data_IF_444378086643
#
_entry.id   IF_444378086643
#
_cell.length_a   1.000
_cell.length_b   1.000
_cell.length_c   1.000
_cell.angle_alpha   90.00
_cell.angle_beta   90.00
_cell.angle_gamma   90.00
#
_symmetry.space_group_name_H-M   'P 1'
#
loop_
_entity.id
_entity.type
_entity.pdbx_description
1 polymer ?
#
# COMPACT_ATOMS: atom_id res chain seq x y z
N UNK A 1 -65.61 -18.98 -38.23
CA UNK A 1 -65.40 -19.40 -39.61
C UNK A 1 -63.50 -18.84 -39.95
N UNK A 2 -62.30 -19.65 -40.22
CA UNK A 2 -61.11 -18.77 -40.84
C UNK A 2 -60.57 -18.21 -40.20
N UNK A 3 -59.35 -18.99 -39.36
CA UNK A 3 -57.61 -19.32 -39.73
C UNK A 3 -57.01 -17.86 -40.41
N UNK A 4 -55.71 -17.98 -40.51
CA UNK A 4 -54.46 -18.12 -39.85
C UNK A 4 -53.32 -17.34 -40.17
N UNK A 5 -52.43 -17.64 -38.80
CA UNK A 5 -50.83 -17.44 -39.40
C UNK A 5 -50.88 -16.20 -38.94
N UNK A 6 -49.54 -15.74 -38.22
CA UNK A 6 -48.12 -16.63 -37.99
C UNK A 6 -47.26 -16.04 -38.45
N UNK A 7 -46.75 -14.96 -38.06
CA UNK A 7 -45.46 -14.31 -38.67
C UNK A 7 -44.40 -13.72 -37.31
N UNK A 8 -43.08 -14.13 -37.18
CA UNK A 8 -42.24 -13.91 -36.62
C UNK A 8 -41.72 -12.18 -35.94
N UNK A 9 -41.23 -13.14 -34.34
CA UNK A 9 -40.85 -11.58 -33.66
C UNK A 9 -39.22 -11.89 -34.50
N UNK A 10 -38.83 -11.05 -35.02
CA UNK A 10 -37.57 -10.26 -35.13
C UNK A 10 -37.30 -9.74 -34.81
N UNK A 11 -36.26 -10.27 -33.93
CA UNK A 11 -35.56 -9.47 -32.66
C UNK A 11 -34.17 -8.45 -33.66
N UNK A 12 -34.65 -6.95 -33.60
CA UNK A 12 -34.01 -5.66 -34.23
C UNK A 12 -32.95 -5.59 -33.17
N UNK A 13 -31.13 -6.14 -33.70
CA UNK A 13 -30.35 -5.77 -32.85
C UNK A 13 -29.88 -4.40 -33.49
N UNK A 14 -30.46 -3.01 -31.98
CA UNK A 14 -29.35 -2.03 -32.89
C UNK A 14 -28.09 -2.06 -33.06
N UNK A 15 -27.20 -1.58 -33.79
CA UNK A 15 -25.64 -1.33 -34.05
C UNK A 15 -25.12 -0.73 -32.95
N UNK A 16 -24.39 -0.82 -32.25
CA UNK A 16 -23.20 0.25 -31.31
C UNK A 16 -23.16 1.14 -32.07
N UNK A 17 -22.94 2.34 -32.35
CA UNK A 17 -22.51 3.38 -33.18
C UNK A 17 -20.80 3.35 -33.11
N UNK A 18 -20.35 3.06 -34.28
CA UNK A 18 -18.74 2.75 -34.01
C UNK A 18 -18.01 3.65 -33.46
N UNK A 19 -17.08 3.64 -33.05
CA UNK A 19 -16.24 4.85 -32.94
C UNK A 19 -15.42 5.04 -33.76
N UNK A 20 -15.24 6.97 -34.31
CA UNK A 20 -14.32 7.34 -35.09
C UNK A 20 -12.53 6.72 -34.78
N UNK A 21 -11.93 6.15 -35.99
CA UNK A 21 -10.54 5.85 -35.79
C UNK A 21 -10.12 6.89 -35.54
N UNK A 22 -9.23 5.44 -34.56
CA UNK A 22 -7.91 6.87 -34.25
C UNK A 22 -7.07 7.83 -35.14
N UNK A 23 -6.67 8.82 -35.21
CA UNK A 23 -5.39 9.57 -35.61
C UNK A 23 -4.69 9.28 -35.78
N UNK A 24 -3.92 8.95 -37.26
CA UNK A 24 -2.74 8.08 -37.35
C UNK A 24 -1.56 8.73 -36.37
N UNK A 25 -0.52 7.87 -35.74
CA UNK A 25 0.55 8.43 -35.15
C UNK A 25 1.51 9.43 -35.84
N UNK A 26 1.66 10.70 -35.31
CA UNK A 26 2.68 11.68 -35.88
C UNK A 26 3.29 11.57 -36.58
N UNK A 27 3.82 11.39 -37.78
CA UNK A 27 4.45 10.66 -38.64
C UNK A 27 5.58 11.72 -38.75
N UNK A 28 6.29 12.94 -38.14
CA UNK A 28 7.01 13.53 -38.25
C UNK A 28 8.68 13.48 -37.69
N UNK A 29 9.04 13.26 -38.40
CA UNK A 29 11.35 13.09 -37.75
C UNK A 29 10.89 14.81 -37.14
N UNK A 30 11.22 13.93 -35.58
CA UNK A 30 11.36 15.50 -34.93
C UNK A 30 13.08 15.63 -35.25
N UNK A 31 13.19 17.18 -35.78
CA UNK A 31 14.36 17.90 -35.98
C UNK A 31 14.95 18.33 -34.40
N UNK A 32 16.14 18.13 -33.92
CA UNK A 32 16.43 17.58 -33.02
C UNK A 32 17.26 18.91 -31.88
N UNK A 33 16.32 20.22 -32.27
CA UNK A 33 17.09 21.20 -32.05
C UNK A 33 16.45 22.19 -30.67
N UNK A 34 15.28 21.98 -30.54
CA UNK A 34 14.08 22.33 -29.68
C UNK A 34 14.63 21.91 -28.11
N UNK A 35 14.67 23.23 -27.79
CA UNK A 35 14.21 22.99 -25.84
C UNK A 35 12.95 22.62 -25.43
N UNK A 36 13.02 21.32 -24.77
CA UNK A 36 11.69 20.55 -24.64
C UNK A 36 11.32 21.56 -23.65
N UNK A 37 11.46 22.55 -23.02
CA UNK A 37 11.07 23.05 -21.62
C UNK A 37 9.98 23.91 -21.84
N UNK A 38 9.75 24.52 -22.93
CA UNK A 38 8.37 25.51 -23.37
C UNK A 38 7.44 24.72 -23.50
N UNK A 39 7.43 23.04 -23.83
CA UNK A 39 6.29 22.18 -24.21
C UNK A 39 6.03 22.20 -22.66
N UNK A 40 6.77 21.22 -21.80
CA UNK A 40 6.79 20.54 -20.93
C UNK A 40 6.05 21.68 -20.14
N UNK A 41 6.13 23.83 -19.64
CA UNK A 41 6.05 24.33 -19.03
C UNK A 41 4.37 24.52 -19.91
N UNK A 42 3.69 24.45 -21.15
CA UNK A 42 2.81 24.54 -21.14
C UNK A 42 1.98 23.30 -20.88
N UNK A 43 2.32 21.86 -20.81
CA UNK A 43 1.75 20.96 -20.02
C UNK A 43 1.50 21.43 -18.98
N UNK A 44 2.24 21.29 -18.29
CA UNK A 44 2.24 21.62 -16.18
C UNK A 44 1.31 23.04 -16.11
N UNK A 45 1.27 23.99 -16.98
CA UNK A 45 -0.20 24.77 -16.76
C UNK A 45 -1.28 24.66 -17.24
N UNK A 46 -1.42 23.53 -18.18
CA UNK A 46 -2.80 23.17 -18.25
C UNK A 46 -3.05 22.04 -17.28
N UNK A 47 -1.90 20.95 -16.61
CA UNK A 47 -2.21 20.50 -15.63
C UNK A 47 -2.79 20.74 -14.40
N UNK A 48 -2.96 22.36 -14.26
CA UNK A 48 -2.69 23.13 -12.89
C UNK A 48 -3.82 23.85 -13.17
N UNK A 49 -4.03 24.38 -15.24
CA UNK A 49 -5.42 25.26 -14.49
C UNK A 49 -5.09 26.56 -14.26
N UNK A 50 -3.33 26.63 -14.15
CA UNK A 50 -2.73 27.82 -13.90
C UNK A 50 -1.99 28.48 -15.01
N UNK A 51 -1.61 29.63 -15.28
CA UNK A 51 -0.61 30.29 -16.20
C UNK A 51 0.20 31.31 -15.53
N UNK A 52 1.83 30.72 -15.63
CA UNK A 52 2.47 31.89 -15.01
C UNK A 52 3.07 33.18 -15.32
N UNK A 53 3.07 34.18 -14.56
CA UNK A 53 3.48 35.61 -15.35
C UNK A 53 4.46 35.65 -15.41
N UNK A 54 5.80 34.78 -14.49
CA UNK A 54 6.66 34.77 -14.99
C UNK A 54 7.62 32.43 -15.03
N UNK A 55 7.51 32.74 -15.97
CA UNK A 55 7.35 31.20 -17.14
C UNK A 55 8.77 30.62 -16.12
N UNK A 56 9.94 31.31 -15.91
CA UNK A 56 11.41 30.81 -15.86
C UNK A 56 11.26 30.26 -14.38
N UNK A 57 9.91 30.58 -13.27
CA UNK A 57 9.71 29.97 -12.24
C UNK A 57 9.21 28.23 -12.07
N UNK A 58 8.31 28.12 -13.15
CA UNK A 58 8.31 26.97 -13.36
C UNK A 58 9.43 25.88 -14.03
N UNK A 59 10.34 26.99 -15.11
CA UNK A 59 11.18 26.15 -15.83
C UNK A 59 12.27 25.45 -14.19
N UNK A 60 12.35 26.32 -13.54
CA UNK A 60 13.83 26.09 -12.46
C UNK A 60 13.08 24.92 -11.52
N UNK A 61 11.59 24.74 -11.38
CA UNK A 61 10.50 23.76 -10.82
C UNK A 61 10.66 22.62 -11.21
N UNK A 62 11.26 22.42 -12.46
CA UNK A 62 11.46 21.52 -13.45
C UNK A 62 12.56 21.20 -13.62
N UNK A 63 13.84 21.72 -13.12
CA UNK A 63 15.21 21.31 -13.79
C UNK A 63 15.34 20.67 -11.98
N UNK A 64 16.06 19.67 -11.90
CA UNK A 64 16.94 19.11 -11.28
C UNK A 64 18.53 19.33 -11.23
N UNK A 65 19.09 19.34 -10.14
CA UNK A 65 20.68 19.67 -9.78
C UNK A 65 22.03 18.72 -10.48
N UNK A 66 21.40 17.93 -11.04
CA UNK A 66 22.14 17.59 -12.23
C UNK A 66 22.34 17.94 -13.09
N UNK A 67 21.53 18.90 -13.77
CA UNK A 67 21.35 19.80 -14.78
C UNK A 67 22.36 21.04 -14.15
N UNK A 68 23.67 21.25 -15.20
CA UNK A 68 24.68 22.24 -14.58
C UNK A 68 24.56 23.55 -15.16
N UNK A 69 23.85 23.47 -15.87
CA UNK A 69 23.65 24.64 -16.61
C UNK A 69 22.68 26.13 -16.33
N UNK A 70 21.47 25.57 -15.50
CA UNK A 70 20.13 25.71 -15.27
C UNK A 70 20.14 25.88 -13.68
N UNK A 71 19.53 27.05 -13.43
CA UNK A 71 18.97 27.10 -11.59
C UNK A 71 18.15 25.60 -11.49
N UNK A 72 18.89 24.52 -10.59
CA UNK A 72 17.82 23.53 -9.64
C UNK A 72 17.00 24.30 -8.68
N UNK A 73 15.18 23.32 -8.85
CA UNK A 73 14.87 23.37 -8.16
C UNK A 73 14.63 23.37 -6.17
N UNK A 74 16.17 23.15 -6.14
CA UNK A 74 15.82 23.50 -4.53
C UNK A 74 15.74 24.11 -3.97
N UNK A 75 16.04 25.66 -4.48
CA UNK A 75 15.07 26.65 -3.14
C UNK A 75 13.44 26.96 -3.43
N UNK A 76 13.09 26.17 -5.09
CA UNK A 76 11.80 26.51 -5.09
C UNK A 76 11.30 25.11 -3.74
N UNK A 77 11.83 24.28 -3.94
CA UNK A 77 11.69 22.81 -2.74
C UNK A 77 11.60 23.07 -1.37
N UNK A 78 12.76 24.07 -0.77
CA UNK A 78 12.97 24.53 0.34
C UNK A 78 11.38 25.49 0.58
N UNK A 79 10.63 26.36 -0.32
CA UNK A 79 9.66 27.26 0.34
C UNK A 79 8.71 26.10 0.12
N UNK A 80 8.57 25.54 -1.13
CA UNK A 80 7.02 24.63 -0.95
C UNK A 80 6.96 23.45 0.18
N UNK A 81 8.05 23.26 0.43
CA UNK A 81 7.44 22.09 2.09
C UNK A 81 6.82 23.01 2.66
N UNK A 82 7.46 24.34 2.79
CA UNK A 82 6.81 24.94 4.21
C UNK A 82 5.69 25.70 3.62
N UNK A 83 4.81 26.28 2.22
CA UNK A 83 4.04 26.75 1.95
C UNK A 83 3.01 25.63 1.54
N UNK A 84 3.28 24.16 1.14
CA UNK A 84 2.60 22.93 1.20
C UNK A 84 1.90 22.53 3.00
N UNK A 85 3.04 22.53 3.98
CA UNK A 85 2.92 22.58 5.36
C UNK A 85 1.91 23.15 6.10
N UNK A 86 1.70 24.94 5.41
CA UNK A 86 0.66 25.58 5.85
C UNK A 86 -0.57 25.54 5.47
N UNK A 87 -0.62 25.14 3.80
CA UNK A 87 -1.89 25.23 3.51
C UNK A 87 -2.48 24.10 3.76
N UNK A 88 -1.65 23.06 4.11
CA UNK A 88 -2.50 21.65 4.56
C UNK A 88 -3.04 21.70 6.14
N UNK A 89 -1.95 22.84 7.25
CA UNK A 89 -2.24 22.55 8.08
C UNK A 89 -3.56 23.99 8.25
N UNK A 90 -3.69 24.79 7.44
CA UNK A 90 -5.11 25.51 7.49
C UNK A 90 -6.22 25.04 6.64
N UNK A 91 -5.86 24.16 5.74
CA UNK A 91 -6.93 23.38 5.78
C UNK A 91 -7.73 22.49 6.53
N UNK A 92 -6.58 21.90 7.09
CA UNK A 92 -7.07 20.78 8.46
C UNK A 92 -8.16 21.55 9.60
N UNK A 93 -7.02 22.69 10.14
CA UNK A 93 -7.62 23.34 11.23
C UNK A 93 -9.32 23.95 10.77
N UNK A 94 -8.94 24.52 9.85
CA UNK A 94 -10.72 24.86 8.94
C UNK A 94 -11.86 23.92 8.70
N UNK A 95 -11.46 22.54 8.37
CA UNK A 95 -12.29 21.52 8.05
C UNK A 95 -12.54 20.70 9.46
N UNK A 96 -11.65 20.77 10.51
CA UNK A 96 -11.90 19.82 11.23
C UNK A 96 -11.76 20.75 12.86
N UNK A 97 -12.99 21.38 13.08
CA UNK A 97 -12.63 22.24 14.52
C UNK A 97 -12.49 21.54 15.59
N UNK A 98 -13.00 19.81 15.81
CA UNK A 98 -13.04 19.34 16.78
C UNK A 98 -11.77 18.74 17.11
N UNK A 99 -11.38 18.62 16.28
CA UNK A 99 -9.65 17.31 16.55
C UNK A 99 -9.23 18.30 17.13
N UNK A 100 -7.98 17.63 18.24
CA UNK A 100 -7.35 18.05 18.61
C UNK A 100 -5.86 18.27 18.07
N UNK A 101 -4.65 19.36 19.07
CA UNK A 101 -2.80 19.44 18.14
C UNK A 101 -2.49 18.17 17.41
N UNK A 102 -2.98 16.97 18.37
CA UNK A 102 -2.16 15.87 17.84
C UNK A 102 -2.62 15.37 16.98
N UNK A 103 -3.80 15.04 16.54
CA UNK A 103 -4.36 14.26 15.33
C UNK A 103 -4.59 15.21 13.97
N UNK A 104 -4.04 16.82 14.20
CA UNK A 104 -4.16 17.41 12.99
C UNK A 104 -2.94 17.69 12.66
N UNK A 105 -2.02 17.13 13.88
CA UNK A 105 -0.28 17.00 13.69
C UNK A 105 -0.35 15.84 12.77
N UNK A 106 -0.83 14.73 12.52
CA UNK A 106 -0.64 13.50 12.16
C UNK A 106 -1.66 13.31 10.52
N UNK A 107 -2.77 14.10 10.51
CA UNK A 107 -2.98 14.84 9.28
C UNK A 107 -2.30 14.88 7.78
N UNK A 108 -1.83 16.35 8.56
CA UNK A 108 -0.86 17.07 8.05
C UNK A 108 0.60 16.36 7.44
N UNK A 109 1.00 15.62 8.54
CA UNK A 109 1.92 14.34 8.29
C UNK A 109 1.75 13.50 7.13
N UNK A 110 0.87 13.03 7.36
CA UNK A 110 -0.03 12.18 5.98
C UNK A 110 0.15 12.53 4.97
N UNK A 111 -0.34 13.91 4.81
CA UNK A 111 -0.69 14.30 3.52
C UNK A 111 0.69 14.69 2.71
N UNK A 112 1.83 15.59 3.58
CA UNK A 112 3.23 16.10 3.28
C UNK A 112 3.99 15.28 3.14
N UNK A 113 3.91 13.54 3.40
CA UNK A 113 4.39 12.98 3.47
C UNK A 113 5.69 12.60 1.87
N UNK A 114 6.57 12.20 2.05
CA UNK A 114 7.33 11.70 1.00
C UNK A 114 6.56 11.12 0.24
N UNK A 115 6.18 10.11 0.39
CA UNK A 115 5.55 8.84 0.02
C UNK A 115 4.80 9.36 -0.48
N UNK A 116 3.64 10.41 0.05
CA UNK A 116 2.12 11.08 -0.60
C UNK A 116 2.54 11.73 -1.70
N UNK A 117 3.41 12.70 -1.58
CA UNK A 117 3.47 13.82 -2.70
C UNK A 117 4.14 12.65 -3.84
N UNK A 118 5.24 11.73 -3.72
CA UNK A 118 6.09 10.90 -4.55
C UNK A 118 4.66 10.36 -5.22
N UNK A 119 3.94 9.35 -4.84
CA UNK A 119 2.14 8.81 -5.88
C UNK A 119 1.56 10.21 -6.09
N UNK A 120 1.55 11.14 -5.86
CA UNK A 120 0.98 12.40 -6.75
C UNK A 120 1.95 12.83 -7.91
N UNK A 121 2.89 12.74 -7.68
CA UNK A 121 4.41 13.18 -8.99
C UNK A 121 4.06 11.85 -9.73
N UNK A 122 4.10 10.76 -9.26
CA UNK A 122 3.00 9.11 -10.45
C UNK A 122 2.14 9.11 -10.83
N UNK A 123 1.35 9.75 -10.20
CA UNK A 123 -0.22 10.03 -10.87
C UNK A 123 -0.27 10.94 -12.07
N UNK A 124 -0.05 12.05 -12.00
CA UNK A 124 0.03 13.27 -12.98
C UNK A 124 1.12 12.96 -14.35
N UNK A 125 2.05 11.81 -13.61
CA UNK A 125 3.36 11.69 -15.23
C UNK A 125 4.52 12.83 -14.58
N UNK A 126 4.28 13.79 -13.51
CA UNK A 126 5.41 14.99 -13.42
C UNK A 126 6.88 14.71 -13.63
N UNK A 127 7.54 13.68 -13.35
CA UNK A 127 8.75 13.12 -13.69
C UNK A 127 9.22 13.23 -15.14
N UNK A 128 8.68 13.15 -16.30
CA UNK A 128 8.10 13.15 -17.18
C UNK A 128 9.08 14.94 -18.14
N UNK A 129 8.31 15.84 -17.23
CA UNK A 129 8.73 17.49 -17.27
C UNK A 129 9.94 17.35 -16.73
N UNK A 130 10.87 16.96 -15.87
CA UNK A 130 11.77 17.25 -15.26
C UNK A 130 13.19 16.72 -15.80
N UNK A 131 13.50 18.15 -16.28
CA UNK A 131 15.06 18.21 -17.09
C UNK A 131 16.21 18.02 -16.39
N UNK A 132 16.99 17.17 -16.53
CA UNK A 132 17.95 16.29 -15.48
C UNK A 132 19.01 15.69 -16.36
N UNK A 133 20.00 14.99 -15.62
CA UNK A 133 21.10 14.11 -16.61
C UNK A 133 21.18 12.89 -15.17
N UNK A 134 20.69 12.04 -15.04
CA UNK A 134 21.23 10.91 -13.90
C UNK A 134 20.11 9.93 -14.37
N UNK A 135 21.00 8.77 -14.94
CA UNK A 135 20.68 7.40 -15.61
C UNK A 135 19.60 6.91 -14.14
N UNK A 136 20.67 6.73 -12.80
CA UNK A 136 20.43 6.23 -11.97
C UNK A 136 18.92 6.94 -11.03
N UNK A 137 18.44 8.29 -11.42
CA UNK A 137 17.61 8.38 -10.75
C UNK A 137 16.39 8.22 -11.79
N UNK A 138 16.69 7.97 -13.10
CA UNK A 138 15.53 7.55 -14.06
C UNK A 138 15.34 5.89 -13.54
N UNK A 139 15.75 4.96 -13.22
CA UNK A 139 15.80 3.68 -12.76
C UNK A 139 15.14 3.56 -11.40
N UNK A 140 15.44 4.87 -10.32
CA UNK A 140 14.59 4.61 -9.12
C UNK A 140 13.49 4.99 -9.61
N UNK A 141 12.91 6.08 -10.34
CA UNK A 141 11.73 6.27 -10.64
C UNK A 141 10.79 5.07 -11.65
N UNK A 142 11.53 4.49 -12.25
CA UNK A 142 10.90 3.97 -13.01
C UNK A 142 10.59 2.45 -12.28
N UNK A 143 11.20 2.02 -11.12
CA UNK A 143 10.81 1.27 -10.65
C UNK A 143 9.85 1.39 -9.31
N UNK A 144 9.94 1.98 -9.25
CA UNK A 144 8.80 3.05 -8.35
C UNK A 144 7.26 3.65 -8.62
N UNK A 145 7.52 3.62 -10.05
CA UNK A 145 6.61 3.77 -10.84
C UNK A 145 5.61 2.54 -11.34
N UNK A 146 6.10 1.98 -11.51
CA UNK A 146 5.89 0.39 -12.02
C UNK A 146 4.89 -0.64 -10.71
N UNK A 147 5.43 0.17 -9.55
CA UNK A 147 5.07 -0.84 -8.63
C UNK A 147 3.93 0.05 -7.92
N UNK A 148 3.38 1.24 -7.95
CA UNK A 148 2.10 2.42 -8.06
C UNK A 148 1.27 1.83 -8.97
N UNK A 149 1.56 1.71 -9.75
CA UNK A 149 1.03 1.72 -11.04
C UNK A 149 0.08 0.47 -11.24
N UNK A 150 0.86 -1.13 -10.66
CA UNK A 150 0.51 -2.27 -10.25
C UNK A 150 -0.64 -2.05 -9.13
N UNK A 151 -0.40 -1.16 -7.90
CA UNK A 151 -1.02 -1.21 -6.87
C UNK A 151 -2.69 -0.60 -7.12
N UNK A 152 -2.69 0.52 -8.45
CA UNK A 152 -3.72 1.29 -8.30
C UNK A 152 -4.55 0.10 -9.60
N UNK A 153 -3.86 -0.52 -10.44
CA UNK A 153 -5.21 -1.86 -11.71
C UNK A 153 -5.46 -2.69 -11.07
N UNK A 154 -4.28 -3.22 -9.27
CA UNK A 154 -5.27 -4.67 -8.90
C UNK A 154 -6.21 -4.41 -8.01
N UNK A 155 -7.13 -3.36 -7.92
CA UNK A 155 -8.13 -2.92 -6.98
C UNK A 155 -8.17 -3.39 -5.58
N UNK A 156 -6.82 -3.51 -5.25
CA UNK A 156 -6.67 -3.67 -4.02
C UNK A 156 -6.66 -2.38 -2.95
N UNK A 157 -8.32 -1.86 -2.82
CA UNK A 157 -8.78 -0.58 -2.12
C UNK A 157 -7.70 0.39 -1.67
N UNK A 158 -7.23 1.07 -3.30
CA UNK A 158 -6.22 1.34 -2.98
C UNK A 158 -5.63 2.63 -1.71
N UNK A 159 -5.17 2.10 -0.75
CA UNK A 159 -4.37 2.31 0.65
C UNK A 159 -4.37 3.65 0.06
N UNK A 160 -4.52 5.48 0.80
CA UNK A 160 -4.39 6.18 0.67
C UNK A 160 -2.70 6.60 1.40
N UNK A 161 -2.04 5.43 1.80
CA UNK A 161 -0.75 4.90 3.03
C UNK A 161 -0.51 4.10 1.84
N UNK A 162 0.53 4.16 0.64
CA UNK A 162 1.78 3.38 0.53
C UNK A 162 2.11 2.16 1.38
N UNK A 163 1.96 1.01 1.11
CA UNK A 163 2.41 0.47 1.24
C UNK A 163 3.77 -0.50 0.37
N UNK A 164 3.99 0.36 -1.03
CA UNK A 164 5.72 -0.12 -1.62
C UNK A 164 6.02 -0.93 -0.98
N UNK A 165 6.71 -2.16 -1.02
CA UNK A 165 8.12 -2.66 -1.06
C UNK A 165 9.02 -1.73 -1.32
N UNK A 166 9.12 -0.89 -2.05
CA UNK A 166 10.34 -0.05 -2.74
C UNK A 166 10.20 1.21 -2.01
N UNK A 167 11.14 2.22 -1.89
CA UNK A 167 11.24 3.23 -1.17
C UNK A 167 10.50 4.26 -2.18
N UNK A 168 10.03 5.42 -2.01
CA UNK A 168 9.55 6.17 -2.80
C UNK A 168 11.08 6.99 -2.98
N UNK A 169 11.21 7.30 -4.40
CA UNK A 169 12.24 8.63 -4.63
C UNK A 169 12.20 10.01 -4.14
N UNK A 170 12.81 10.54 -3.35
CA UNK A 170 12.54 11.93 -2.87
C UNK A 170 12.55 13.13 -3.97
N UNK A 171 13.15 12.86 -4.90
CA UNK A 171 13.05 14.04 -6.17
C UNK A 171 11.22 13.45 -6.75
N UNK A 172 10.75 12.91 -6.59
CA UNK A 172 9.17 13.08 -6.87
C UNK A 172 8.75 13.54 -5.82
N UNK A 173 8.79 13.70 -5.22
CA UNK A 173 8.23 14.70 -3.94
C UNK A 173 8.73 16.17 -4.06
N UNK A 174 9.96 16.18 -3.85
CA UNK A 174 11.01 17.28 -4.47
C UNK A 174 10.28 18.19 -5.45
N UNK A 175 9.95 17.42 -6.87
CA UNK A 175 9.71 18.17 -7.71
C UNK A 175 7.88 18.58 -7.56
N UNK A 176 7.34 17.72 -6.44
CA UNK A 176 5.80 18.71 -6.40
C UNK A 176 5.93 19.94 -5.63
N UNK A 177 6.82 19.60 -4.41
CA UNK A 177 6.90 21.11 -3.82
C UNK A 177 7.53 22.26 -4.61
N UNK A 178 7.99 22.03 -5.22
CA UNK A 178 9.15 22.92 -6.12
C UNK A 178 7.68 23.62 -7.19
N UNK A 179 6.82 23.14 -8.12
CA UNK A 179 5.93 23.26 -8.49
C UNK A 179 5.04 24.31 -7.88
N UNK A 180 4.50 23.43 -6.72
CA UNK A 180 3.74 24.32 -5.33
C UNK A 180 4.05 25.54 -5.20
N UNK A 181 6.00 25.49 -4.84
CA UNK A 181 6.35 26.81 -4.81
C UNK A 181 6.27 27.93 -5.84
N UNK A 182 6.81 27.31 -7.43
CA UNK A 182 6.65 28.50 -8.47
C UNK A 182 5.48 29.09 -8.13
N UNK A 183 4.12 28.55 -8.12
CA UNK A 183 2.67 28.94 -7.90
C UNK A 183 2.67 30.13 -7.05
N UNK A 184 3.35 29.42 -5.83
CA UNK A 184 3.39 30.64 -4.53
C UNK A 184 3.88 31.88 -4.74
N UNK A 185 5.14 31.58 -4.97
CA UNK A 185 6.03 33.00 -5.83
C UNK A 185 5.31 33.56 -6.78
N UNK A 186 4.90 33.11 -7.74
CA UNK A 186 4.36 33.58 -8.81
C UNK A 186 2.96 34.11 -8.51
N UNK A 187 2.28 33.78 -7.63
CA UNK A 187 1.13 34.63 -6.52
C UNK A 187 1.14 35.71 -5.79
N UNK A 188 2.41 36.16 -5.49
CA UNK A 188 3.18 36.84 -4.40
C UNK A 188 2.67 36.53 -3.57
N UNK A 189 2.96 35.25 -3.10
CA UNK A 189 3.29 34.53 -1.64
C UNK A 189 1.63 34.42 -0.79
N UNK A 190 0.57 34.26 -2.19
CA UNK A 190 -0.85 33.91 -1.44
C UNK A 190 -1.72 32.39 -1.52
N UNK A 191 -1.37 32.28 -0.34
CA UNK A 191 -1.95 30.96 0.12
C UNK A 191 -2.90 30.38 -0.23
N UNK A 192 -4.07 31.50 -0.29
CA UNK A 192 -5.17 30.68 -0.55
C UNK A 192 -5.37 30.42 -1.98
N UNK A 193 -4.87 31.23 -3.34
CA UNK A 193 -4.19 31.08 -4.47
C UNK A 193 -3.77 30.08 -4.55
N UNK A 194 -2.83 29.75 -4.23
CA UNK A 194 -1.45 28.26 -4.27
C UNK A 194 -2.71 26.95 -3.62
N UNK A 195 -3.39 26.96 -2.55
CA UNK A 195 -4.60 26.06 -2.59
C UNK A 195 -5.53 25.70 -3.40
N UNK A 196 -5.90 26.87 -4.12
CA UNK A 196 -7.34 27.11 -5.34
C UNK A 196 -6.90 26.04 -6.02
N UNK A 197 -5.79 26.25 -6.80
CA UNK A 197 -4.50 26.24 -8.13
C UNK A 197 -3.86 24.60 -7.63
N UNK A 198 -3.64 24.40 -6.67
CA UNK A 198 -2.53 23.26 -6.45
C UNK A 198 -3.63 21.62 -5.44
N UNK A 199 -4.61 22.48 -5.09
CA UNK A 199 -5.77 21.28 -4.00
C UNK A 199 -5.82 20.30 -4.76
N UNK A 200 -6.30 20.29 -6.29
CA UNK A 200 -7.15 18.99 -7.53
C UNK A 200 -5.82 18.39 -7.35
N UNK A 201 -4.45 18.86 -7.50
CA UNK A 201 -3.19 17.75 -8.09
C UNK A 201 -3.20 16.82 -6.58
N UNK A 202 -3.44 17.66 -5.57
CA UNK A 202 -3.03 16.55 -4.29
C UNK A 202 -4.29 15.59 -3.94
N UNK A 203 -5.39 15.62 -4.83
CA UNK A 203 -6.33 14.25 -4.46
C UNK A 203 -5.64 12.94 -4.57
N UNK A 204 -6.15 12.23 -4.02
CA UNK A 204 -7.56 12.04 -3.16
C UNK A 204 -6.63 12.41 -1.53
N UNK A 205 -7.59 13.76 -1.24
CA UNK A 205 -6.46 14.47 0.31
C UNK A 205 -6.66 13.36 1.34
N UNK A 206 -5.62 12.75 2.65
CA UNK A 206 -6.18 12.09 3.34
C UNK A 206 -6.85 13.06 4.92
N UNK A 207 -8.01 12.53 4.54
CA UNK A 207 -9.31 13.40 5.69
C UNK A 207 -9.27 12.09 7.05
N UNK A 208 -10.05 12.83 7.68
CA UNK A 208 -10.95 12.22 8.80
C UNK A 208 -11.44 10.90 8.63
N UNK A 209 -12.42 11.50 7.17
CA UNK A 209 -13.02 10.71 7.04
C UNK A 209 -12.32 9.24 6.55
N UNK A 210 -11.29 9.22 6.01
CA UNK A 210 -10.01 8.70 5.08
C UNK A 210 -9.46 8.00 6.34
N UNK A 211 -9.82 8.54 7.49
CA UNK A 211 -8.65 8.16 8.38
C UNK A 211 -9.57 7.46 9.89
N UNK A 212 -10.87 7.36 9.87
CA UNK A 212 -11.23 7.03 10.35
C UNK A 212 -12.01 5.53 9.76
N UNK A 213 -11.58 5.07 8.91
CA UNK A 213 -11.18 3.86 9.16
C UNK A 213 -9.42 3.49 9.66
N UNK A 214 -9.11 4.31 10.88
CA UNK A 214 -8.27 3.96 10.94
C UNK A 214 -8.49 2.80 12.47
N UNK A 215 -7.37 1.48 11.85
CA UNK A 215 -7.78 0.21 12.30
C UNK A 215 -7.84 0.76 13.60
N UNK A 216 -6.70 1.38 14.36
CA UNK A 216 -6.02 1.65 15.81
C UNK A 216 -7.37 2.10 16.27
N UNK A 217 -8.45 2.84 15.83
CA UNK A 217 -9.18 3.82 16.16
C UNK A 217 -10.35 2.84 16.72
N UNK A 218 -10.94 2.23 15.52
CA UNK A 218 -12.15 1.62 15.29
C UNK A 218 -11.73 0.34 16.15
N UNK A 219 -10.37 -0.13 16.48
CA UNK A 219 -10.18 -1.26 17.24
C UNK A 219 -10.68 -0.97 18.92
N UNK A 220 -10.11 0.17 19.54
CA UNK A 220 -10.31 0.85 20.45
C UNK A 220 -11.33 0.64 20.74
N UNK A 221 -12.03 1.53 20.09
CA UNK A 221 -14.03 1.71 19.85
C UNK A 221 -14.69 0.29 20.51
N UNK A 222 -14.63 -0.57 19.42
CA UNK A 222 -14.88 -2.07 19.54
C UNK A 222 -14.18 -2.63 20.69
N UNK A 223 -13.41 -2.43 21.46
CA UNK A 223 -13.09 -3.09 22.32
C UNK A 223 -13.64 -2.35 23.26
N UNK A 224 -13.47 -1.15 23.55
CA UNK A 224 -14.30 -0.28 24.40
C UNK A 224 -15.51 -0.68 25.17
N UNK A 225 -16.62 -0.73 23.88
CA UNK A 225 -17.61 -1.06 23.82
C UNK A 225 -17.80 -2.61 24.05
N UNK A 226 -17.24 -3.13 24.27
CA UNK A 226 -17.00 -4.65 24.97
C UNK A 226 -16.26 -4.86 26.05
N UNK A 227 -16.08 -3.61 26.57
CA UNK A 227 -15.47 -3.68 28.09
C UNK A 227 -13.91 -4.09 28.00
N UNK A 228 -13.63 -4.82 26.73
CA UNK A 228 -11.79 -5.20 26.25
C UNK A 228 -10.81 -4.52 26.87
N UNK A 229 -9.80 -4.32 26.91
CA UNK A 229 -8.46 -3.82 27.08
C UNK A 229 -7.32 -3.85 25.99
N UNK A 230 -6.95 -2.94 25.37
CA UNK A 230 -5.94 -3.17 23.82
C UNK A 230 -4.65 -2.44 24.22
N UNK A 231 -3.32 -3.35 23.87
CA UNK A 231 -2.16 -3.07 23.94
C UNK A 231 -1.09 -3.17 22.75
N UNK A 232 -0.29 -2.42 22.51
CA UNK A 232 0.24 -2.27 21.45
C UNK A 232 2.13 -2.34 21.74
N UNK A 233 2.66 -3.58 21.18
CA UNK A 233 3.51 -3.79 21.39
C UNK A 233 4.69 -3.85 20.51
N UNK A 234 5.55 -2.88 20.00
CA UNK A 234 6.50 -2.63 19.38
C UNK A 234 8.28 -2.83 19.27
N UNK A 235 8.27 -3.59 18.10
CA UNK A 235 9.69 -4.03 18.20
C UNK A 235 10.73 -3.96 16.69
N UNK A 236 11.73 -4.50 16.36
CA UNK A 236 11.92 -3.90 15.47
C UNK A 236 12.96 -5.07 15.11
N UNK A 237 12.95 -5.87 13.83
CA UNK A 237 14.04 -6.42 13.37
C UNK A 237 15.16 -5.95 12.09
N UNK A 238 15.54 -5.51 12.00
CA UNK A 238 16.65 -5.22 11.24
C UNK A 238 15.95 -3.38 10.19
N UNK A 239 15.55 -3.23 9.03
CA UNK A 239 14.92 -2.29 9.23
C UNK A 239 13.74 -2.25 9.44
N UNK A 240 12.88 -3.19 9.66
CA UNK A 240 11.48 -3.80 9.77
C UNK A 240 11.11 -3.56 11.16
N UNK A 241 10.42 -2.48 10.97
CA UNK A 241 9.49 -2.23 12.54
C UNK A 241 8.36 -2.98 12.39
N UNK A 242 7.97 -3.74 13.64
CA UNK A 242 7.10 -4.79 13.93
C UNK A 242 6.12 -4.10 15.04
N UNK A 243 4.50 -4.38 15.19
CA UNK A 243 3.90 -4.05 16.06
C UNK A 243 2.70 -5.36 15.70
N UNK A 244 2.90 -5.56 17.60
CA UNK A 244 1.75 -6.31 17.54
C UNK A 244 0.63 -6.04 18.80
N UNK A 245 -0.87 -6.09 18.24
CA UNK A 245 -1.95 -5.66 19.10
C UNK A 245 -2.44 -7.02 20.12
N UNK A 246 -2.38 -6.68 21.22
CA UNK A 246 -3.07 -7.77 22.04
C UNK A 246 -4.58 -7.25 22.72
N UNK A 247 -5.75 -7.71 22.85
CA UNK A 247 -6.57 -7.41 23.28
C UNK A 247 -7.25 -8.23 24.39
N UNK A 248 -7.42 -8.41 25.68
CA UNK A 248 -7.04 -8.94 27.12
C UNK A 248 -6.07 -10.10 27.08
N UNK A 249 -5.11 -9.32 26.76
CA UNK A 249 -3.66 -10.04 26.40
C UNK A 249 -3.61 -11.05 25.77
N UNK A 250 -4.34 -11.19 24.33
CA UNK A 250 -4.56 -12.43 23.53
C UNK A 250 -4.24 -11.24 22.37
N UNK A 251 -3.11 -12.24 21.52
CA UNK A 251 -2.80 -11.81 20.20
C UNK A 251 -3.66 -11.54 19.34
N UNK A 252 -3.96 -10.89 18.82
CA UNK A 252 -4.99 -10.23 17.67
C UNK A 252 -4.54 -9.96 16.08
N UNK A 253 -3.47 -8.75 16.34
CA UNK A 253 -3.28 -9.03 14.92
C UNK A 253 -1.33 -8.24 15.37
N UNK A 254 -0.87 -8.64 13.93
CA UNK A 254 0.55 -8.10 13.76
C UNK A 254 0.46 -7.09 12.40
N UNK A 255 1.68 -6.47 12.68
CA UNK A 255 1.74 -5.46 11.81
C UNK A 255 3.41 -5.22 11.32
N UNK A 256 3.64 -5.23 9.54
CA UNK A 256 5.53 -5.01 10.04
C UNK A 256 5.13 -4.06 8.54
N UNK A 257 6.51 -3.45 8.36
CA UNK A 257 6.58 -2.41 7.80
C UNK A 257 7.98 -1.38 8.07
N UNK A 258 8.75 -1.00 7.13
CA UNK A 258 10.09 -0.29 6.93
C UNK A 258 9.75 1.30 8.12
N UNK A 259 8.05 1.66 8.02
CA UNK A 259 7.60 2.39 9.14
C UNK A 259 6.87 2.64 10.18
N UNK A 260 7.37 2.60 11.58
CA UNK A 260 6.59 2.21 12.81
C UNK A 260 5.00 2.81 12.56
N UNK A 261 4.72 3.64 12.25
CA UNK A 261 3.01 3.75 11.84
C UNK A 261 2.39 3.29 11.00
N UNK A 262 2.96 2.83 9.76
CA UNK A 262 2.34 1.76 9.23
C UNK A 262 2.28 0.57 9.82
N UNK A 263 3.47 -0.04 10.36
CA UNK A 263 3.28 -1.40 11.04
C UNK A 263 2.27 -1.32 12.09
N UNK A 264 1.69 -0.16 12.85
CA UNK A 264 1.01 -0.16 13.82
C UNK A 264 -0.32 -0.29 12.85
N UNK A 265 -0.48 0.08 11.97
CA UNK A 265 -1.73 0.90 11.06
C UNK A 265 -2.45 -0.85 10.45
N UNK A 266 -1.28 -1.70 10.57
CA UNK A 266 -1.76 -2.83 9.71
C UNK A 266 -1.74 -3.87 10.80
N UNK A 267 -0.93 -3.44 11.59
CA UNK A 267 -1.57 -5.08 12.98
C UNK A 267 -2.95 -4.46 13.82
N UNK A 268 -3.41 -3.64 13.31
CA UNK A 268 -5.03 -3.18 13.77
C UNK A 268 -5.65 -3.23 13.03
N UNK A 269 -5.30 -3.38 11.70
CA UNK A 269 -6.44 -3.84 10.60
C UNK A 269 -6.52 -5.24 10.95
N UNK A 270 -5.18 -5.89 11.29
CA UNK A 270 -5.44 -7.74 11.04
C UNK A 270 -6.15 -8.11 12.83
N UNK A 271 -5.98 -7.09 13.81
CA UNK A 271 -6.75 -7.40 14.86
C UNK A 271 -8.11 -6.90 14.79
N UNK A 272 -8.71 -6.04 13.88
CA UNK A 272 -10.36 -5.89 13.65
C UNK A 272 -10.55 -6.93 12.72
N UNK A 273 -9.63 -7.37 11.60
CA UNK A 273 -10.60 -8.61 10.87
C UNK A 273 -11.27 -9.71 11.79
N UNK A 274 -9.57 -10.66 12.62
CA UNK A 274 -9.81 -11.27 13.87
C UNK A 274 -11.11 -10.96 14.82
N UNK A 275 -11.35 -10.04 14.93
CA UNK A 275 -12.65 -9.59 16.39
C UNK A 275 -14.01 -9.77 15.04
N UNK A 276 -14.10 -9.35 13.83
CA UNK A 276 -15.17 -9.72 13.03
C UNK A 276 -15.42 -11.12 12.92
N UNK A 277 -14.09 -11.97 12.61
CA UNK A 277 -14.04 -13.19 12.37
C UNK A 277 -14.99 -14.37 13.70
N UNK A 278 -15.03 -13.63 14.70
CA UNK A 278 -15.24 -14.47 15.60
C UNK A 278 -16.69 -13.57 16.10
N UNK A 279 -17.95 -13.54 15.70
CA UNK A 279 -19.10 -13.77 15.74
C UNK A 279 -20.17 -14.89 15.85
N UNK A 280 -20.45 -15.32 17.08
CA UNK A 280 -21.61 -16.24 16.78
C UNK A 280 -22.48 -16.14 16.15
N UNK A 281 -23.28 -16.76 15.64
CA UNK A 281 -24.29 -16.71 15.09
C UNK A 281 -25.45 -17.15 16.62
N UNK A 282 -25.86 -16.24 17.13
CA UNK A 282 -27.21 -16.35 18.66
C UNK A 282 -28.51 -17.68 17.77
N UNK A 283 -28.39 -18.56 18.06
CA UNK A 283 -29.23 -19.83 18.03
C UNK A 283 -28.92 -20.44 19.75
N UNK A 284 -30.23 -20.29 20.64
CA UNK A 284 -30.30 -20.73 21.59
C UNK A 284 -30.82 -22.20 21.90
N UNK A 285 -30.15 -22.33 23.06
CA UNK A 285 -30.37 -23.71 23.74
C UNK A 285 -29.63 -24.86 22.89
N UNK A 286 -29.41 -25.94 23.85
CA UNK A 286 -29.63 -26.85 25.32
C UNK A 286 -28.01 -27.56 25.60
N UNK A 287 -28.01 -27.17 26.96
CA UNK A 287 -26.92 -27.72 28.08
C UNK A 287 -26.18 -29.07 27.51
N UNK A 288 -24.90 -29.00 27.66
CA UNK A 288 -24.01 -30.10 28.59
C UNK A 288 -22.53 -30.01 28.84
N UNK A 289 -22.31 -29.86 29.66
CA UNK A 289 -20.83 -30.09 30.34
C UNK A 289 -19.74 -29.33 30.06
N UNK A 290 -18.95 -28.00 31.08
CA UNK A 290 -18.05 -28.48 31.98
C UNK A 290 -17.01 -29.01 31.22
N UNK A 291 -15.83 -28.98 31.90
CA UNK A 291 -15.11 -28.02 32.74
C UNK A 291 -13.90 -27.59 32.28
N UNK A 292 -13.52 -26.47 33.05
CA UNK A 292 -12.25 -26.48 33.67
C UNK A 292 -10.81 -26.06 33.05
N UNK A 293 -9.94 -25.05 32.94
CA UNK A 293 -8.64 -25.02 33.38
C UNK A 293 -7.89 -24.74 32.60
N UNK A 294 -7.12 -24.14 31.64
CA UNK A 294 -6.24 -23.13 32.15
C UNK A 294 -4.55 -24.04 32.45
N UNK A 295 -3.33 -23.01 32.11
CA UNK A 295 -2.29 -22.96 31.84
C UNK A 295 -1.30 -23.63 30.96
N UNK A 296 -1.31 -23.38 29.69
CA UNK A 296 -0.45 -21.73 30.02
C UNK A 296 0.82 -22.14 29.51
N UNK A 297 1.30 -21.14 28.74
CA UNK A 297 2.85 -20.95 28.24
C UNK A 297 3.68 -21.80 26.79
N UNK A 298 3.73 -21.42 25.89
CA UNK A 298 5.05 -21.20 24.96
C UNK A 298 5.22 -22.10 23.55
N UNK A 299 4.92 -21.35 22.64
CA UNK A 299 6.22 -21.04 21.59
C UNK A 299 5.86 -20.62 20.16
N UNK A 300 6.08 -19.33 19.70
CA UNK A 300 5.54 -19.24 18.20
C UNK A 300 6.66 -18.97 17.42
N UNK A 301 6.99 -20.48 17.35
CA UNK A 301 7.49 -20.74 16.13
C UNK A 301 7.57 -22.66 15.08
N UNK A 302 6.04 -22.46 15.02
CA UNK A 302 5.15 -23.53 15.10
C UNK A 302 4.19 -23.73 14.37
N UNK A 303 3.35 -22.60 13.85
CA UNK A 303 2.42 -22.12 13.25
C UNK A 303 1.74 -23.12 12.09
N UNK A 304 2.52 -22.97 11.41
CA UNK A 304 2.68 -23.96 9.92
C UNK A 304 2.71 -25.45 10.02
N UNK A 305 3.68 -26.20 11.30
CA UNK A 305 3.69 -27.39 11.69
C UNK A 305 2.51 -28.19 12.92
N UNK A 306 2.12 -27.09 13.77
CA UNK A 306 1.73 -27.24 14.53
C UNK A 306 -0.21 -27.30 14.07
N UNK A 307 -0.53 -26.23 13.01
CA UNK A 307 -1.70 -26.78 12.18
C UNK A 307 -1.41 -27.86 11.19
N UNK A 308 -0.49 -28.46 10.75
CA UNK A 308 -0.73 -29.11 9.97
C UNK A 308 -0.74 -31.12 11.21
N UNK A 309 -0.36 -30.49 12.11
CA UNK A 309 -0.26 -31.52 13.50
C UNK A 309 -2.00 -31.83 13.87
N UNK A 310 -2.76 -30.67 13.88
CA UNK A 310 -3.96 -30.31 14.38
C UNK A 310 -4.68 -30.97 13.15
N UNK A 311 -4.56 -30.75 11.87
CA UNK A 311 -5.18 -31.37 10.70
C UNK A 311 -5.09 -32.61 10.70
N UNK A 312 -3.98 -33.43 10.81
CA UNK A 312 -3.87 -34.67 11.23
C UNK A 312 -4.76 -35.08 12.05
N UNK A 313 -4.59 -34.69 13.16
CA UNK A 313 -5.55 -35.27 14.39
C UNK A 313 -6.92 -35.41 13.99
N UNK A 314 -7.50 -33.88 13.53
CA UNK A 314 -9.21 -33.49 13.11
C UNK A 314 -9.74 -34.97 11.94
N UNK A 315 -8.39 -34.95 11.20
CA UNK A 315 -8.29 -36.28 9.64
C UNK A 315 -8.25 -37.78 10.72
N UNK A 316 -8.29 -37.67 11.83
CA UNK A 316 -7.72 -39.40 12.25
C UNK A 316 -6.04 -39.64 11.54
N UNK A 317 -5.73 -39.03 10.70
CA UNK A 317 -4.50 -39.19 10.46
C UNK A 317 -3.11 -39.87 11.54
N UNK A 318 -2.32 -40.19 10.70
CA UNK A 318 -1.09 -41.04 11.43
C UNK A 318 -0.48 -39.32 11.73
N UNK A 319 0.92 -38.99 12.80
CA UNK A 319 1.89 -37.72 12.70
C UNK A 319 2.61 -37.49 11.73
N UNK A 320 2.62 -36.01 11.34
CA UNK A 320 3.48 -35.72 10.51
C UNK A 320 4.94 -35.94 10.60
N UNK A 321 5.60 -36.70 9.47
CA UNK A 321 7.23 -36.70 9.89
C UNK A 321 8.10 -36.45 9.21
N UNK A 322 9.09 -35.64 10.00
CA UNK A 322 9.99 -34.55 9.04
C UNK A 322 11.27 -35.59 8.64
N UNK A 323 11.93 -34.76 8.11
CA UNK A 323 13.61 -35.68 7.12
C UNK A 323 14.02 -34.29 6.80
N UNK A 324 15.91 -33.63 7.14
CA UNK A 324 16.01 -33.10 6.47
C UNK A 324 17.13 -33.68 5.11
N UNK A 325 16.57 -33.09 4.14
CA UNK A 325 16.72 -33.90 2.66
C UNK A 325 18.21 -33.26 2.22
N UNK A 326 18.90 -31.85 2.68
CA UNK A 326 19.45 -31.43 2.66
C UNK A 326 20.09 -30.57 3.58
N UNK A 327 21.44 -30.54 3.70
CA UNK A 327 22.31 -29.49 4.25
C UNK A 327 23.73 -28.96 3.30
N UNK A 328 23.80 -27.97 3.32
CA UNK A 328 24.30 -26.76 2.44
C UNK A 328 25.06 -25.68 3.21
N UNK A 329 26.32 -25.43 2.83
CA UNK A 329 27.07 -24.08 2.77
C UNK A 329 27.59 -24.58 4.36
N UNK A 330 28.93 -23.11 4.21
CA UNK A 330 29.88 -23.30 5.04
C UNK A 330 28.83 -23.12 6.74
N UNK A 331 29.98 -23.45 8.03
CA UNK A 331 29.22 -23.34 9.32
C UNK A 331 28.26 -22.20 9.81
N UNK A 332 28.99 -21.11 9.04
CA UNK A 332 28.83 -20.07 9.39
C UNK A 332 27.20 -19.67 8.31
N UNK A 333 27.39 -20.04 7.38
CA UNK A 333 26.06 -19.68 6.61
C UNK A 333 25.23 -20.88 6.44
N UNK A 334 24.85 -22.06 6.93
CA UNK A 334 24.60 -23.73 7.15
C UNK A 334 23.22 -23.02 6.50
N UNK A 335 22.87 -23.69 5.28
CA UNK A 335 20.95 -23.94 5.19
C UNK A 335 20.60 -25.18 5.06
N UNK A 336 19.75 -25.38 5.27
CA UNK A 336 19.00 -26.88 5.46
C UNK A 336 17.31 -26.73 4.35
N UNK A 337 17.30 -27.76 3.91
CA UNK A 337 15.86 -28.22 2.95
C UNK A 337 15.68 -29.57 4.05
N UNK A 338 13.96 -29.34 4.48
CA UNK A 338 13.50 -30.20 5.05
C UNK A 338 12.11 -31.12 4.19
N UNK A 339 12.12 -32.19 4.26
CA UNK A 339 10.64 -32.54 3.86
C UNK A 339 9.70 -33.09 5.48
N UNK A 340 8.31 -33.24 4.79
CA UNK A 340 7.46 -33.59 5.23
C UNK A 340 6.73 -34.64 4.74
N UNK A 341 6.06 -35.77 5.17
CA UNK A 341 5.27 -37.10 5.01
C UNK A 341 4.01 -37.24 5.69
N UNK A 342 2.98 -37.53 5.46
CA UNK A 342 1.46 -37.85 5.96
C UNK A 342 1.04 -38.51 5.18
N UNK A 343 1.03 -39.86 5.94
CA UNK A 343 0.44 -41.12 5.76
C UNK A 343 -1.07 -40.79 5.22
N UNK A 344 -1.89 -41.36 4.97
CA UNK A 344 -3.54 -41.23 5.06
C UNK A 344 -3.87 -43.09 4.19
N UNK A 345 -5.04 -43.12 4.97
CA UNK A 345 -5.49 -44.38 4.14
C UNK A 345 -5.44 -44.41 3.06
N UNK A 346 -5.74 -42.91 1.64
CA UNK A 346 -5.62 -43.47 0.56
C UNK A 346 -4.55 -42.86 -0.24
N UNK A 347 -4.00 -42.07 0.22
CA UNK A 347 -2.74 -41.48 -0.09
C UNK A 347 -1.27 -41.15 0.85
N UNK A 348 -0.24 -41.20 0.34
CA UNK A 348 0.97 -40.94 0.74
C UNK A 348 1.70 -39.71 0.35
N UNK A 349 1.01 -38.39 1.25
CA UNK A 349 1.57 -37.48 0.65
C UNK A 349 2.99 -36.93 1.05
N UNK A 350 3.93 -36.61 0.89
CA UNK A 350 5.46 -35.88 0.50
C UNK A 350 5.36 -34.54 -0.11
N UNK A 351 5.90 -33.55 1.10
CA UNK A 351 6.13 -31.95 0.39
C UNK A 351 7.29 -31.27 0.96
N UNK A 352 8.23 -30.97 0.00
CA UNK A 352 9.78 -30.50 0.33
C UNK A 352 9.87 -28.61 0.60
N UNK A 353 9.97 -28.48 1.88
CA UNK A 353 10.18 -27.23 2.18
C UNK A 353 10.98 -26.04 1.37
N UNK A 354 10.66 -25.26 1.40
CA UNK A 354 12.12 -24.01 1.16
C UNK A 354 13.87 -24.24 1.77
N UNK A 355 14.91 -23.67 1.18
CA UNK A 355 16.18 -23.50 1.87
C UNK A 355 16.05 -22.78 2.84
N UNK A 356 16.05 -23.02 4.22
CA UNK A 356 16.21 -21.87 4.97
C UNK A 356 17.45 -21.75 6.14
N UNK A 357 18.01 -20.89 6.65
CA UNK A 357 19.22 -21.19 7.47
C UNK A 357 18.87 -21.58 8.70
N UNK A 358 17.65 -22.44 8.74
CA UNK A 358 17.46 -23.16 10.41
C UNK A 358 16.53 -24.03 10.05
N UNK A 359 16.97 -25.37 10.42
CA UNK A 359 15.85 -26.70 10.38
C UNK A 359 14.69 -26.47 10.44
N UNK A 360 14.43 -26.06 11.63
CA UNK A 360 12.70 -25.67 12.00
C UNK A 360 12.05 -24.78 11.42
N UNK A 361 12.66 -23.95 10.16
CA UNK A 361 11.98 -22.60 9.52
C UNK A 361 12.03 -23.76 8.31
N UNK A 362 12.43 -24.49 8.00
CA UNK A 362 12.32 -25.06 6.52
C UNK A 362 11.46 -26.47 6.68
N UNK A 363 11.47 -27.53 8.55
CA UNK A 363 10.09 -27.87 8.04
C UNK A 363 9.21 -27.03 8.05
N UNK A 364 8.76 -26.04 8.70
CA UNK A 364 7.70 -25.18 8.77
C UNK A 364 6.99 -24.55 7.30
N UNK A 365 7.84 -24.15 6.58
CA UNK A 365 7.87 -23.86 5.26
C UNK A 365 7.68 -25.45 4.68
N UNK A 366 7.86 -26.54 4.61
CA UNK A 366 7.66 -27.97 3.99
C UNK A 366 6.06 -28.23 4.63
N UNK A 367 6.20 -27.94 5.83
CA UNK A 367 4.30 -28.14 6.39
C UNK A 367 3.74 -27.56 5.75
N UNK A 368 3.84 -25.98 5.83
CA UNK A 368 3.08 -24.80 4.98
C UNK A 368 2.36 -25.59 3.75
N UNK A 369 3.76 -26.00 2.57
CA UNK A 369 3.10 -26.77 1.69
C UNK A 369 2.90 -27.72 1.41
N UNK A 370 2.85 -28.68 2.70
CA UNK A 370 1.61 -29.84 2.87
C UNK A 370 0.76 -29.06 2.76
N UNK A 371 0.28 -28.41 3.75
CA UNK A 371 -0.89 -28.12 4.02
C UNK A 371 -1.76 -27.56 2.91
N UNK A 372 -1.36 -26.44 1.67
CA UNK A 372 -1.65 -26.34 0.41
C UNK A 372 -1.92 -27.18 -0.28
N UNK A 373 -0.74 -28.70 -0.22
CA UNK A 373 -1.39 -29.81 -1.11
C UNK A 373 -2.29 -30.25 -0.99
N UNK A 374 -2.64 -30.63 0.41
CA UNK A 374 -3.75 -31.19 0.95
C UNK A 374 -5.07 -30.75 0.83
N UNK A 375 -5.13 -29.39 0.68
CA UNK A 375 -6.65 -28.07 0.54
C UNK A 375 -6.68 -28.17 -0.74
N UNK A 376 -5.89 -28.65 -1.43
CA UNK A 376 -6.41 -28.59 -3.43
C UNK A 376 -7.51 -30.13 -4.10
N UNK A 377 -7.19 -30.83 -3.02
CA UNK A 377 -7.93 -31.87 -2.80
C UNK A 377 -9.57 -31.96 -2.54
#
# INVERSE_FOLDING_TARGET
MKKSRGSRASSISSPCPSLPPLPPPPSTPMSSDEDPMPAAVAEVEDLLGYRFSDASLIAEALTHSSDAEHASYQRLEFVGDAALGLAFTNYFYLTNPSLGPGQLSVLRAANISTEKLARVAVRHGLYRFLRRNSPKLDQMVEEFTMVVKREIEEDFDGLPYGGSLVKAPKVLADVVESIAAAVYVDCGFNLEKLWKVFRGILEPIITVGTWDEQPVTSLYEYCQKKGKSVDFKNWRKGSLNITNVFVDGELLGIGSSEQKLIAKLNAARDALLNLSSSEPIEMETDANMCSSLANGAREEKDCSKQKLYELCTKKHWPKPVYRIEKDEGPSHDKKFICSVRVVTSEEDYIAVGDLKSRVKDSESSAASKMLCQISIQ
#
